data_IF_036776016984
#
_entry.id   IF_036776016984
#
_cell.length_a   1.000
_cell.length_b   1.000
_cell.length_c   1.000
_cell.angle_alpha   90.00
_cell.angle_beta   90.00
_cell.angle_gamma   90.00
#
_symmetry.space_group_name_H-M   'P 1'
#
loop_
_entity.id
_entity.type
_entity.pdbx_description
1 polymer ?
#
# COMPACT_ATOMS: atom_id res chain seq x y z
N UNK A 1 -11.06 -7.35 -15.34
CA UNK A 1 -10.64 -7.51 -14.31
C UNK A 1 -10.20 -6.43 -14.12
N UNK A 2 -10.32 -5.64 -12.52
CA UNK A 2 -9.03 -4.51 -12.44
C UNK A 2 -7.42 -4.40 -12.27
N UNK A 3 -6.66 -3.78 -12.86
CA UNK A 3 -5.43 -3.55 -12.94
C UNK A 3 -5.30 -2.96 -11.52
N UNK A 4 -5.18 -3.71 -10.64
CA UNK A 4 -3.88 -3.37 -9.71
C UNK A 4 -2.81 -2.76 -9.49
N UNK A 5 -1.80 -1.33 -9.40
CA UNK A 5 -0.93 -0.92 -9.44
C UNK A 5 0.55 -2.22 -9.12
N UNK A 6 1.14 -2.19 -10.06
CA UNK A 6 2.47 -3.44 -9.56
C UNK A 6 3.18 -3.37 -8.54
N UNK A 7 3.40 -2.35 -8.15
CA UNK A 7 4.40 -1.82 -7.14
C UNK A 7 3.55 -1.93 -5.82
N UNK A 8 1.99 -2.38 -5.43
CA UNK A 8 1.47 -2.90 -4.82
C UNK A 8 1.32 -4.22 -4.22
N UNK A 9 1.33 -4.76 -5.68
CA UNK A 9 0.89 -6.37 -6.11
C UNK A 9 2.57 -6.91 -6.03
N UNK A 10 3.28 -6.33 -5.66
CA UNK A 10 5.30 -6.77 -5.38
C UNK A 10 5.48 -6.50 -4.03
N UNK A 11 4.92 -5.35 -3.71
CA UNK A 11 5.00 -5.31 -1.93
C UNK A 11 3.96 -6.35 -1.14
N UNK A 12 3.22 -6.73 -1.39
CA UNK A 12 2.23 -7.79 -1.09
C UNK A 12 2.74 -8.99 -1.14
N UNK A 13 3.31 -9.45 -1.80
CA UNK A 13 4.08 -10.74 -1.99
C UNK A 13 4.55 -11.31 -1.12
N UNK A 14 4.39 -12.40 0.02
CA UNK A 14 4.53 -13.09 0.98
C UNK A 14 5.16 -13.97 0.41
N UNK A 15 5.04 -14.81 -0.50
CA UNK A 15 5.93 -16.24 -0.62
C UNK A 15 6.85 -16.05 -1.47
N UNK A 16 8.07 -15.71 -1.42
CA UNK A 16 9.07 -15.00 -1.44
C UNK A 16 10.15 -15.91 -1.41
N UNK A 17 10.70 -16.84 -2.25
CA UNK A 17 12.35 -16.82 -1.47
C UNK A 17 13.21 -15.66 -1.93
N UNK A 18 14.82 -16.18 -0.88
CA UNK A 18 15.26 -15.09 -1.19
C UNK A 18 16.00 -14.22 -2.64
N UNK A 19 15.97 -15.22 -3.17
CA UNK A 19 16.45 -14.74 -4.74
C UNK A 19 15.22 -14.11 -5.21
N UNK A 20 14.28 -14.18 -5.05
CA UNK A 20 12.99 -13.72 -5.92
C UNK A 20 12.77 -12.42 -4.85
N UNK A 21 13.22 -11.58 -3.18
CA UNK A 21 13.18 -11.31 -2.41
C UNK A 21 13.34 -10.42 -3.04
N UNK A 22 14.78 -10.60 -3.28
CA UNK A 22 16.38 -9.92 -4.34
C UNK A 22 15.65 -9.22 -5.41
N UNK A 23 14.71 -9.72 -6.16
CA UNK A 23 14.75 -9.38 -7.66
C UNK A 23 13.29 -8.08 -6.85
N UNK A 24 12.30 -8.50 -6.15
CA UNK A 24 11.37 -7.62 -6.02
C UNK A 24 11.51 -6.42 -5.70
N UNK A 25 12.54 -6.74 -4.48
CA UNK A 25 13.52 -5.15 -3.94
C UNK A 25 13.89 -4.39 -4.39
N UNK A 26 14.80 -5.01 -5.75
CA UNK A 26 15.58 -4.02 -6.56
C UNK A 26 14.35 -3.23 -7.52
N UNK A 27 14.05 -4.05 -8.16
CA UNK A 27 12.47 -3.21 -9.45
C UNK A 27 11.81 -2.37 -8.58
N UNK A 28 11.23 -2.28 -6.80
CA UNK A 28 11.22 -1.40 -6.04
C UNK A 28 11.85 -0.14 -5.89
N UNK A 29 12.85 0.07 -5.78
CA UNK A 29 14.23 0.77 -5.33
C UNK A 29 14.40 1.02 -6.77
N UNK A 30 14.81 0.59 -7.38
CA UNK A 30 15.36 1.13 -8.96
C UNK A 30 14.42 1.02 -9.86
N UNK A 31 13.33 1.48 -10.06
CA UNK A 31 11.96 1.16 -10.93
C UNK A 31 12.25 1.48 -12.76
N UNK A 32 12.82 2.61 -13.00
CA UNK A 32 13.31 2.81 -14.24
C UNK A 32 14.58 2.51 -14.64
N UNK A 33 15.34 1.91 -13.47
CA UNK A 33 16.50 0.95 -14.03
C UNK A 33 15.89 -0.11 -14.52
N UNK A 34 15.42 -0.99 -13.80
CA UNK A 34 14.52 -2.42 -13.87
C UNK A 34 13.72 -2.58 -15.73
N UNK A 35 13.13 -1.13 -16.15
CA UNK A 35 12.80 -1.24 -17.33
C UNK A 35 13.48 -1.29 -18.13
N UNK A 36 15.01 -0.52 -18.47
CA UNK A 36 15.82 -0.79 -19.46
C UNK A 36 16.58 -1.55 -19.40
N UNK A 37 16.49 -2.72 -18.24
CA UNK A 37 17.18 -4.00 -18.36
C UNK A 37 16.48 -4.87 -19.08
N UNK A 38 17.42 -6.06 -19.47
CA UNK A 38 16.96 -7.14 -20.15
C UNK A 38 16.91 -8.42 -19.00
N UNK A 39 16.12 -9.43 -18.87
CA UNK A 39 15.64 -10.48 -18.40
C UNK A 39 17.00 -10.65 -18.03
N UNK A 40 17.51 -11.10 -18.73
CA UNK A 40 19.07 -11.77 -18.19
C UNK A 40 19.72 -10.51 -17.63
N UNK A 41 19.82 -9.36 -18.04
CA UNK A 41 20.14 -8.33 -17.28
C UNK A 41 19.63 -8.15 -15.32
N UNK A 42 18.80 -7.53 -15.60
CA UNK A 42 18.07 -8.14 -14.59
C UNK A 42 18.39 -9.33 -13.36
N UNK A 43 18.41 -10.36 -14.01
CA UNK A 43 18.64 -11.64 -13.54
C UNK A 43 19.97 -11.24 -12.88
N UNK A 44 21.54 -10.80 -13.10
CA UNK A 44 22.63 -10.40 -13.23
C UNK A 44 22.77 -9.17 -12.13
N UNK A 45 22.13 -8.57 -12.43
CA UNK A 45 22.44 -7.02 -11.47
C UNK A 45 21.51 -7.50 -9.99
N UNK A 46 20.90 -8.14 -10.12
CA UNK A 46 19.85 -8.71 -8.81
C UNK A 46 20.90 -10.43 -8.36
N UNK A 47 21.96 -10.32 -8.64
CA UNK A 47 22.95 -11.89 -8.68
C UNK A 47 21.88 -12.89 -8.41
N UNK A 48 20.84 -13.01 -9.49
CA UNK A 48 19.66 -13.66 -9.58
C UNK A 48 20.30 -14.43 -10.79
N UNK A 49 19.00 -15.25 -11.31
CA UNK A 49 19.55 -15.91 -12.81
C UNK A 49 17.93 -15.32 -13.50
N UNK A 50 17.97 -15.26 -14.85
CA UNK A 50 16.33 -14.77 -15.72
C UNK A 50 15.36 -15.89 -15.21
N UNK A 51 15.57 -17.05 -15.09
CA UNK A 51 14.60 -18.00 -14.17
C UNK A 51 14.15 -17.91 -12.86
N UNK A 52 14.60 -16.80 -12.34
CA UNK A 52 14.20 -16.39 -10.88
C UNK A 52 13.30 -14.83 -11.06
N UNK A 53 13.97 -14.27 -12.25
CA UNK A 53 13.06 -13.25 -12.56
C UNK A 53 11.54 -13.62 -13.42
N UNK A 54 12.12 -14.31 -14.25
CA UNK A 54 10.90 -15.04 -14.97
C UNK A 54 9.73 -15.55 -13.89
N UNK A 55 10.16 -16.42 -12.81
CA UNK A 55 9.20 -16.75 -11.36
C UNK A 55 8.21 -15.66 -11.10
N UNK A 56 8.99 -14.88 -10.45
CA UNK A 56 8.53 -13.23 -10.31
C UNK A 56 7.43 -12.85 -10.58
N UNK A 57 7.69 -12.95 -11.91
CA UNK A 57 6.93 -12.68 -13.00
C UNK A 57 5.22 -12.96 -13.12
N UNK A 58 5.50 -14.73 -12.77
CA UNK A 58 4.63 -15.84 -12.93
C UNK A 58 3.92 -15.69 -11.58
N UNK A 59 4.34 -14.74 -10.17
CA UNK A 59 3.76 -14.56 -9.36
C UNK A 59 2.91 -13.41 -8.82
N UNK A 60 3.29 -12.35 -10.11
CA UNK A 60 2.72 -11.12 -10.42
C UNK A 60 1.59 -11.41 -11.26
N UNK A 61 1.33 -12.88 -11.90
CA UNK A 61 0.43 -12.88 -12.39
C UNK A 61 0.35 -12.30 -13.91
N UNK A 62 1.51 -11.67 -14.69
CA UNK A 62 1.74 -11.28 -15.83
C UNK A 62 2.23 -12.00 -17.19
N UNK A 63 1.60 -12.06 -17.80
CA UNK A 63 2.26 -12.75 -19.34
C UNK A 63 3.65 -12.53 -19.73
N UNK A 64 4.57 -12.99 -18.34
CA UNK A 64 5.96 -13.18 -19.05
C UNK A 64 6.90 -11.67 -18.72
N UNK A 65 7.83 -11.47 -18.76
CA UNK A 65 8.89 -10.42 -18.68
C UNK A 65 8.10 -8.91 -19.55
N UNK A 66 7.68 -8.84 -20.75
CA UNK A 66 7.38 -8.02 -21.77
C UNK A 66 6.02 -7.48 -21.43
N UNK A 67 5.31 -8.28 -20.83
CA UNK A 67 3.88 -8.07 -20.25
C UNK A 67 4.19 -7.07 -18.64
N UNK A 68 5.32 -7.82 -18.26
CA UNK A 68 6.00 -7.21 -16.64
C UNK A 68 6.37 -5.92 -16.64
N UNK A 69 7.01 -5.69 -17.72
CA UNK A 69 7.77 -4.52 -18.09
C UNK A 69 6.84 -3.28 -18.92
N UNK A 70 5.56 -3.68 -19.42
CA UNK A 70 4.92 -2.83 -20.06
C UNK A 70 3.87 -2.50 -18.85
N UNK A 71 3.23 -3.16 -17.80
CA UNK A 71 2.37 -2.56 -16.77
C UNK A 71 3.85 -2.14 -15.72
N UNK A 72 4.69 -2.57 -15.85
CA UNK A 72 5.78 -1.64 -14.76
C UNK A 72 5.92 0.01 -15.25
N UNK A 73 5.97 0.31 -16.56
CA UNK A 73 5.87 1.46 -17.36
C UNK A 73 4.73 2.10 -17.35
N UNK A 74 4.12 1.83 -17.43
CA UNK A 74 2.53 2.34 -17.52
C UNK A 74 2.05 2.99 -15.69
N UNK A 75 2.36 2.13 -15.17
CA UNK A 75 2.52 2.34 -13.44
C UNK A 75 3.96 3.08 -13.25
N UNK A 76 4.98 3.48 -13.82
CA UNK A 76 5.73 4.36 -13.52
C UNK A 76 5.41 5.60 -14.27
N UNK A 77 4.44 5.31 -15.51
CA UNK A 77 4.08 7.22 -15.91
C UNK A 77 2.85 7.39 -15.04
N UNK A 78 1.75 6.36 -14.42
CA UNK A 78 0.70 7.01 -13.56
C UNK A 78 1.52 8.08 -12.35
N UNK A 79 2.60 7.11 -11.64
CA UNK A 79 2.97 7.48 -10.54
C UNK A 79 4.08 8.40 -10.82
N UNK A 80 4.92 8.87 -11.79
CA UNK A 80 5.84 9.74 -12.23
C UNK A 80 4.53 11.62 -12.16
N UNK A 81 3.42 11.25 -12.90
CA UNK A 81 2.60 12.46 -12.67
C UNK A 81 2.02 12.69 -11.51
N UNK A 82 1.91 12.03 -10.45
CA UNK A 82 2.54 12.09 -8.89
C UNK A 82 3.71 12.65 -8.41
N UNK A 83 4.50 12.28 -8.92
CA UNK A 83 5.96 11.83 -8.21
C UNK A 83 7.22 12.88 -8.69
N UNK A 84 7.15 13.74 -8.82
CA UNK A 84 8.44 14.59 -8.67
C UNK A 84 8.79 14.72 -7.76
N UNK A 85 8.66 13.98 -6.46
CA UNK A 85 8.95 13.18 -5.18
C UNK A 85 9.47 11.68 -4.76
N UNK A 86 11.19 11.94 -4.72
CA UNK A 86 11.66 10.77 -4.48
C UNK A 86 11.01 9.49 -3.92
N UNK A 87 10.81 8.40 -4.78
CA UNK A 87 10.91 6.82 -4.67
C UNK A 87 10.85 6.12 -3.05
N UNK A 88 11.23 7.14 -2.27
CA UNK A 88 11.38 6.21 -1.00
C UNK A 88 10.97 7.50 0.31
N UNK A 89 10.49 6.95 1.09
CA UNK A 89 10.14 7.61 2.46
C UNK A 89 11.81 7.99 2.87
N UNK A 90 11.70 9.82 2.53
CA UNK A 90 12.92 10.19 3.40
C UNK A 90 12.96 10.31 4.81
N UNK A 91 14.30 9.31 4.84
CA UNK A 91 14.57 9.48 6.59
C UNK A 91 14.88 11.15 6.90
N UNK A 92 14.38 11.02 8.21
CA UNK A 92 14.70 11.98 9.10
C UNK A 92 15.70 11.61 9.70
N UNK A 93 16.93 12.37 9.47
CA UNK A 93 18.56 12.27 10.18
C UNK A 93 18.21 13.22 11.48
N UNK A 94 19.42 12.77 12.68
CA UNK A 94 19.88 13.61 13.16
C UNK A 94 20.50 14.95 12.55
N UNK A 95 21.40 14.42 11.62
CA UNK A 95 22.10 15.52 10.62
C UNK A 95 21.16 16.36 9.63
N UNK A 96 19.83 16.45 9.82
CA UNK A 96 19.62 17.16 9.01
C UNK A 96 19.13 18.43 9.35
N UNK A 97 19.46 19.61 8.52
CA UNK A 97 19.12 20.83 9.15
C UNK A 97 17.17 21.20 9.31
N UNK A 98 16.71 22.27 9.90
CA UNK A 98 15.76 22.40 10.06
C UNK A 98 14.95 22.56 9.18
N UNK A 99 15.65 23.22 7.74
CA UNK A 99 15.01 23.36 6.51
C UNK A 99 14.49 21.88 6.02
N UNK A 100 15.68 21.20 6.24
CA UNK A 100 15.69 19.38 5.69
C UNK A 100 14.41 18.98 6.57
N UNK A 101 14.48 18.90 7.42
CA UNK A 101 13.29 18.25 8.02
C UNK A 101 12.19 18.78 8.15
N UNK A 102 11.98 20.02 7.76
CA UNK A 102 10.60 20.34 7.12
C UNK A 102 10.09 20.08 5.79
N UNK A 103 10.78 20.26 5.11
CA UNK A 103 10.73 19.79 3.69
C UNK A 103 10.22 18.10 3.79
N UNK A 104 11.42 17.12 4.48
CA UNK A 104 11.22 15.69 4.46
C UNK A 104 9.93 15.49 4.88
N UNK A 105 9.24 16.18 6.05
CA UNK A 105 7.86 15.87 6.77
C UNK A 105 7.20 16.40 5.59
N UNK A 106 6.96 17.33 5.30
CA UNK A 106 5.87 17.61 3.96
C UNK A 106 5.95 16.89 2.95
N UNK A 107 6.73 16.08 2.30
CA UNK A 107 7.20 15.54 1.41
C UNK A 107 6.78 13.90 1.88
N UNK A 108 7.08 13.49 2.86
CA UNK A 108 6.35 12.05 3.31
C UNK A 108 4.80 12.43 3.88
N UNK A 109 3.83 13.60 3.96
CA UNK A 109 2.83 13.32 4.39
C UNK A 109 2.22 13.42 2.60
N UNK A 110 2.96 14.78 2.10
CA UNK A 110 1.83 14.41 0.40
C UNK A 110 2.40 13.16 -0.04
N UNK A 111 3.10 12.30 0.16
CA UNK A 111 3.80 10.86 -0.52
C UNK A 111 2.48 10.53 0.09
N UNK A 112 2.42 10.15 1.51
CA UNK A 112 1.23 8.77 2.55
C UNK A 112 0.08 9.12 1.68
N UNK A 113 -0.16 10.42 1.22
CA UNK A 113 -2.17 10.43 0.66
C UNK A 113 -1.97 10.36 -1.05
N UNK A 114 -0.86 10.61 -1.73
CA UNK A 114 -0.44 9.84 -3.34
C UNK A 114 -0.95 8.79 -3.07
N UNK A 115 -0.43 7.58 -2.02
CA UNK A 115 -0.16 6.08 -1.88
C UNK A 115 -1.33 6.13 -1.97
N UNK A 116 -2.14 6.46 -0.59
CA UNK A 116 -3.30 5.78 -0.29
C UNK A 116 -4.41 6.24 -1.43
N UNK A 117 -4.06 7.29 -2.80
CA UNK A 117 -5.26 7.26 -3.97
C UNK A 117 -4.58 6.25 -4.74
N UNK A 118 -3.18 6.01 -4.96
CA UNK A 118 -2.66 4.53 -6.12
C UNK A 118 -2.70 3.55 -5.60
N UNK A 119 -2.99 2.85 -4.13
CA UNK A 119 -3.52 2.03 -3.40
C UNK A 119 -4.35 1.11 -3.59
N UNK A 120 -5.62 2.28 -3.81
CA UNK A 120 -6.88 2.14 -3.74
C UNK A 120 -7.83 2.47 -4.77
N UNK A 121 -8.17 1.91 -5.72
CA UNK A 121 -8.97 1.71 -6.99
C UNK A 121 -10.50 2.50 -6.18
N UNK A 122 -11.39 3.23 -7.57
CA UNK A 122 -12.69 3.64 -7.22
C UNK A 122 -13.76 2.74 -6.79
N UNK A 123 -13.49 1.42 -7.25
CA UNK A 123 -14.54 0.31 -6.75
C UNK A 123 -14.06 -0.33 -5.42
N UNK A 124 -12.81 -0.29 -4.93
CA UNK A 124 -13.01 -0.35 -3.35
C UNK A 124 -13.31 0.64 -2.56
N UNK A 125 -13.55 1.93 -2.61
CA UNK A 125 -14.01 2.99 -2.08
C UNK A 125 -15.63 2.94 -2.07
N UNK A 126 -16.16 2.43 -3.44
CA UNK A 126 -17.47 2.11 -3.62
C UNK A 126 -17.80 1.07 -2.34
N UNK A 127 -17.28 -0.28 -2.68
CA UNK A 127 -17.20 -1.31 -1.70
C UNK A 127 -17.24 -0.73 -0.10
N UNK A 128 -16.61 -0.04 0.28
CA UNK A 128 -16.51 0.07 1.41
C UNK A 128 -17.77 1.15 2.05
N UNK A 129 -18.29 2.10 1.17
CA UNK A 129 -19.09 3.01 0.90
C UNK A 129 -20.68 1.99 1.36
N UNK A 130 -20.58 0.83 0.15
CA UNK A 130 -21.92 0.32 -0.14
C UNK A 130 -22.06 -0.78 2.04
N UNK A 131 -20.35 -1.30 2.45
CA UNK A 131 -20.51 -1.54 3.48
C UNK A 131 -21.05 -1.12 4.99
N UNK A 132 -20.22 0.07 4.30
CA UNK A 132 -20.93 0.76 5.87
C UNK A 132 -22.43 1.66 6.09
N UNK A 133 -22.89 1.27 4.60
CA UNK A 133 -24.25 2.28 4.52
C UNK A 133 -25.33 0.87 4.87
N UNK A 134 -24.88 -0.72 4.58
CA UNK A 134 -25.54 -1.74 4.55
C UNK A 134 -25.66 -2.42 6.52
N UNK A 135 -24.47 -2.05 6.84
CA UNK A 135 -24.38 -2.70 8.70
C UNK A 135 -24.91 -2.24 9.62
N UNK A 136 -25.44 -3.17 10.11
CA UNK A 136 -26.13 -2.20 11.20
C UNK A 136 -25.68 -2.01 12.23
N UNK A 137 -24.25 -2.00 12.40
CA UNK A 137 -23.22 -1.31 13.47
C UNK A 137 -21.78 -1.49 12.77
N UNK A 138 -21.25 -0.30 13.27
CA UNK A 138 -19.71 0.04 12.60
C UNK A 138 -18.74 0.34 14.06
N UNK A 139 -17.87 -0.74 13.83
CA UNK A 139 -17.31 -0.50 15.30
C UNK A 139 -15.64 -0.85 14.52
N UNK A 140 -14.89 0.05 15.57
CA UNK A 140 -13.79 0.90 14.97
C UNK A 140 -12.89 0.37 16.55
N UNK A 141 -11.55 -0.36 15.93
CA UNK A 141 -10.74 -1.32 17.13
C UNK A 141 -9.61 -0.24 16.59
N UNK A 142 -8.83 0.18 17.77
CA UNK A 142 -7.80 1.36 17.62
C UNK A 142 -6.72 1.37 18.98
N UNK A 143 -5.71 0.70 19.16
CA UNK A 143 -4.51 0.97 20.27
C UNK A 143 -3.64 2.03 19.93
N UNK A 144 -3.08 2.52 20.92
CA UNK A 144 -2.40 3.78 20.82
C UNK A 144 -2.75 4.62 20.38
N UNK A 145 -1.53 5.27 19.07
CA UNK A 145 -1.69 6.13 18.15
C UNK A 145 -2.90 6.13 17.11
N UNK A 146 -2.92 4.80 16.80
CA UNK A 146 -4.53 4.56 15.86
C UNK A 146 -5.65 4.66 16.88
N UNK A 147 -5.62 5.16 18.16
CA UNK A 147 -7.20 5.36 18.73
C UNK A 147 -7.38 6.49 18.64
N UNK A 148 -6.52 7.70 18.02
CA UNK A 148 -6.66 8.88 17.89
C UNK A 148 -7.40 8.92 15.72
N UNK A 149 -7.21 8.36 15.55
CA UNK A 149 -7.61 8.31 14.21
C UNK A 149 -9.05 7.26 14.06
N UNK A 150 -9.27 6.19 14.95
CA UNK A 150 -10.60 5.76 14.74
C UNK A 150 -11.50 6.67 15.83
N UNK A 151 -10.93 7.35 16.78
CA UNK A 151 -11.78 8.91 17.66
C UNK A 151 -11.95 9.52 16.23
N UNK A 152 -11.37 10.01 15.25
CA UNK A 152 -11.57 11.17 14.20
C UNK A 152 -12.58 10.75 13.51
N UNK A 153 -12.56 9.03 13.04
CA UNK A 153 -13.74 8.58 12.21
C UNK A 153 -14.87 8.59 12.88
N UNK A 154 -15.22 8.27 14.18
CA UNK A 154 -16.44 7.73 15.28
C UNK A 154 -17.08 9.45 14.98
N UNK A 155 -16.16 10.64 15.15
CA UNK A 155 -16.62 12.24 15.25
C UNK A 155 -17.21 12.22 13.43
N UNK A 156 -16.93 11.80 12.97
CA UNK A 156 -17.41 11.72 11.56
C UNK A 156 -18.66 10.92 11.38
N UNK A 157 -18.52 9.84 12.02
CA UNK A 157 -19.91 8.86 11.60
C UNK A 157 -21.02 9.52 12.42
N UNK A 158 -20.78 9.89 13.60
CA UNK A 158 -21.70 10.11 14.54
C UNK A 158 -22.49 11.62 13.67
N UNK A 159 -21.09 12.33 12.99
CA UNK A 159 -21.91 13.30 12.35
C UNK A 159 -22.74 13.16 10.78
N UNK A 160 -22.83 11.88 10.64
CA UNK A 160 -23.35 11.52 9.44
C UNK A 160 -24.53 10.73 9.89
N UNK A 161 -24.75 10.00 10.74
CA UNK A 161 -26.01 9.35 11.26
C UNK A 161 -25.74 7.88 11.48
N UNK A 162 -24.16 7.34 11.24
CA UNK A 162 -23.84 5.91 11.02
C UNK A 162 -23.81 5.89 12.50
N UNK A 163 -24.40 4.35 12.67
CA UNK A 163 -24.41 3.96 13.79
C UNK A 163 -23.00 3.23 14.02
N UNK A 164 -22.40 3.87 15.05
CA UNK A 164 -20.60 3.84 14.99
C UNK A 164 -20.25 3.61 16.24
N UNK A 165 -19.14 2.85 16.74
CA UNK A 165 -18.75 2.70 17.94
C UNK A 165 -17.12 2.61 18.14
N UNK A 166 -16.08 2.98 19.03
CA UNK A 166 -14.90 2.55 19.17
C UNK A 166 -14.40 2.33 20.42
N UNK A 167 -13.94 0.98 20.05
CA UNK A 167 -13.22 0.48 21.34
C UNK A 167 -11.66 0.85 21.46
N UNK A 168 -11.15 1.21 22.69
CA UNK A 168 -9.43 1.49 22.77
C UNK A 168 -9.04 0.59 23.71
N UNK A 169 -9.51 -0.10 24.80
CA UNK A 169 -8.80 -1.14 25.30
C UNK A 169 -9.05 -2.53 24.58
N UNK A 170 -7.60 -2.93 25.02
CA UNK A 170 -8.40 -4.30 24.12
C UNK A 170 -8.87 -5.49 25.08
N UNK A 171 -9.15 -5.37 26.39
CA UNK A 171 -10.08 -6.01 26.75
C UNK A 171 -11.97 -5.96 25.95
N UNK A 172 -12.09 -4.62 26.01
CA UNK A 172 -13.56 -4.16 25.43
C UNK A 172 -13.65 -4.33 24.68
N UNK A 173 -12.19 -4.75 23.02
CA UNK A 173 -12.73 -4.85 21.71
C UNK A 173 -12.44 -6.33 21.91
N UNK A 174 -11.70 -7.46 22.19
CA UNK A 174 -12.07 -8.64 22.64
C UNK A 174 -12.75 -9.11 23.25
N UNK A 175 -14.28 -8.47 24.28
CA UNK A 175 -15.30 -9.01 24.48
C UNK A 175 -16.35 -8.15 23.55
N UNK A 176 -16.13 -7.22 22.47
CA UNK A 176 -16.97 -6.58 21.48
C UNK A 176 -16.76 -7.48 20.55
N UNK A 177 -15.90 -7.67 20.29
CA UNK A 177 -15.56 -8.64 18.91
C UNK A 177 -16.55 -10.10 19.25
N UNK A 178 -16.31 -10.56 20.23
CA UNK A 178 -17.13 -12.29 20.35
C UNK A 178 -18.23 -11.95 19.72
N UNK A 179 -19.12 -11.08 20.03
CA UNK A 179 -20.24 -10.60 20.03
C UNK A 179 -20.69 -10.10 18.75
N UNK A 180 -19.98 -9.57 17.31
CA UNK A 180 -20.31 -9.61 16.23
C UNK A 180 -21.04 -10.70 15.45
N UNK A 181 -22.18 -10.11 14.69
CA UNK A 181 -22.37 -10.82 13.63
C UNK A 181 -22.26 -10.64 12.20
N UNK A 182 -23.02 -11.54 11.36
CA UNK A 182 -22.25 -10.97 9.70
C UNK A 182 -23.03 -9.90 9.30
N UNK A 183 -23.95 -8.99 10.03
CA UNK A 183 -24.74 -7.64 9.67
C UNK A 183 -23.71 -6.31 10.06
N UNK A 184 -22.42 -7.13 11.06
CA UNK A 184 -21.99 -5.96 11.43
C UNK A 184 -20.50 -5.83 10.86
N UNK A 185 -19.88 -4.66 10.43
CA UNK A 185 -18.84 -3.79 9.96
C UNK A 185 -17.79 -3.85 10.89
N UNK A 186 -16.34 -3.87 11.24
CA UNK A 186 -15.16 -3.62 11.30
C UNK A 186 -14.11 -3.89 11.01
#
# INVERSE_FOLDING_TARGET
MERHNIFLEMSQLRDLSPSERQVVDFVLQHPEQALELSIVALGANTFTSASTVSRVCSKLSVNGFSDFKQRLYADIQNYQEYVYINTNRIPIDCSDSLQDTMEKVIQNCTRALIDVKMLNSVDKFEKAVEWLQESKTITLYGSGVSNLICHDALMKGIRMGLPICSYTYYSEMSMHARQTGPQDLA
#
